data_IF_271390533210
#
_entry.id   IF_271390533210
#
_cell.length_a   1.000
_cell.length_b   1.000
_cell.length_c   1.000
_cell.angle_alpha   90.00
_cell.angle_beta   90.00
_cell.angle_gamma   90.00
#
_symmetry.space_group_name_H-M   'P 1'
#
loop_
_entity.id
_entity.type
_entity.pdbx_description
1 polymer ?
#
# COMPACT_ATOMS: atom_id res chain seq x y z
N UNK A 1 -0.02 -64.30 18.91
CA UNK A 1 1.06 -63.71 19.55
C UNK A 1 0.96 -62.34 19.49
N UNK A 2 -0.02 -61.56 19.85
CA UNK A 2 -0.60 -60.20 20.11
C UNK A 2 0.71 -59.49 20.95
N UNK A 3 0.99 -58.12 20.44
CA UNK A 3 1.99 -57.12 20.66
C UNK A 3 1.41 -56.08 21.77
N UNK A 4 1.23 -56.58 23.24
CA UNK A 4 0.67 -55.62 24.07
C UNK A 4 1.53 -54.53 24.42
N UNK A 5 1.10 -53.24 23.86
CA UNK A 5 1.93 -51.71 24.15
C UNK A 5 1.62 -51.77 25.96
N UNK A 6 2.40 -51.82 26.73
CA UNK A 6 2.45 -50.58 27.72
C UNK A 6 2.67 -49.29 27.55
N UNK A 7 1.40 -48.58 28.18
CA UNK A 7 1.18 -47.20 27.89
C UNK A 7 1.50 -46.81 29.12
N UNK A 8 3.15 -46.25 29.32
CA UNK A 8 3.43 -45.39 30.09
C UNK A 8 3.20 -43.87 30.48
N UNK A 9 2.23 -43.93 31.22
CA UNK A 9 1.91 -42.61 32.10
C UNK A 9 3.05 -41.76 32.50
N UNK A 10 3.70 -40.57 31.25
CA UNK A 10 4.54 -39.74 31.64
C UNK A 10 3.75 -38.47 31.77
N UNK A 11 4.13 -38.22 33.61
CA UNK A 11 3.51 -37.15 34.11
C UNK A 11 4.36 -35.72 33.81
N UNK A 12 3.26 -34.94 33.05
CA UNK A 12 3.89 -33.55 33.18
C UNK A 12 3.41 -32.71 34.05
N UNK A 13 4.49 -31.91 34.69
CA UNK A 13 4.00 -31.06 35.99
C UNK A 13 3.64 -29.71 35.21
N UNK A 14 2.70 -29.46 35.28
CA UNK A 14 2.45 -27.56 34.99
C UNK A 14 1.00 -27.31 35.15
N UNK A 15 0.16 -27.29 35.95
CA UNK A 15 -0.86 -26.66 36.38
C UNK A 15 -0.37 -25.22 36.98
N UNK A 16 0.35 -24.75 36.55
CA UNK A 16 0.44 -23.20 37.17
C UNK A 16 0.73 -21.79 35.65
N UNK A 17 0.66 -21.91 34.72
CA UNK A 17 0.65 -21.22 33.55
C UNK A 17 -0.43 -21.25 32.66
N UNK A 18 -1.38 -22.26 32.69
CA UNK A 18 -2.83 -21.88 31.71
C UNK A 18 -3.29 -20.95 31.99
N UNK A 19 -3.88 -20.89 33.00
CA UNK A 19 -4.72 -19.23 33.47
C UNK A 19 -3.67 -18.26 33.06
N UNK A 20 -2.57 -17.82 33.14
CA UNK A 20 -1.67 -16.95 32.70
C UNK A 20 -1.53 -17.13 31.17
N UNK A 21 -1.52 -17.70 30.52
CA UNK A 21 -1.26 -17.94 28.66
C UNK A 21 -2.82 -17.48 28.48
N UNK A 22 -3.40 -17.96 29.03
CA UNK A 22 -5.49 -17.64 28.97
C UNK A 22 -5.61 -16.10 29.00
N UNK A 23 -5.54 -15.50 30.18
CA UNK A 23 -5.35 -14.05 30.62
C UNK A 23 -4.50 -13.46 29.44
N UNK A 24 -3.27 -13.83 29.07
CA UNK A 24 -2.37 -12.64 28.12
C UNK A 24 -3.10 -13.21 26.81
N UNK A 25 -3.76 -14.59 26.55
CA UNK A 25 -4.83 -14.67 25.23
C UNK A 25 -6.06 -13.51 25.22
N UNK A 26 -6.79 -13.49 26.04
CA UNK A 26 -7.68 -12.62 26.39
C UNK A 26 -7.44 -11.26 26.34
N UNK A 27 -6.79 -10.64 27.02
CA UNK A 27 -6.02 -9.50 26.86
C UNK A 27 -5.61 -8.63 25.41
N UNK A 28 -5.01 -9.79 24.92
CA UNK A 28 -4.16 -9.35 23.95
C UNK A 28 -5.26 -9.29 22.69
N UNK A 29 -5.53 -10.21 22.58
CA UNK A 29 -7.30 -10.15 21.51
C UNK A 29 -8.17 -9.27 22.00
N UNK A 30 -8.10 -8.65 23.09
CA UNK A 30 -9.16 -7.61 22.91
C UNK A 30 -8.68 -6.07 23.04
N UNK A 31 -7.39 -6.35 23.28
CA UNK A 31 -6.16 -5.38 22.93
C UNK A 31 -5.84 -4.82 20.85
N UNK A 32 -5.72 -6.10 20.37
CA UNK A 32 -6.18 -5.92 18.96
C UNK A 32 -7.45 -5.67 18.24
N UNK A 33 -9.07 -5.90 18.89
CA UNK A 33 -10.36 -6.10 18.23
C UNK A 33 -10.56 -4.63 19.41
N UNK A 34 -9.87 -3.66 20.34
CA UNK A 34 -10.31 -2.70 20.49
C UNK A 34 -9.39 -1.05 19.89
N UNK A 35 -10.20 -0.19 19.22
CA UNK A 35 -9.67 0.18 17.80
C UNK A 35 -9.41 1.74 18.54
N UNK A 36 -7.82 2.06 18.55
CA UNK A 36 -7.35 3.11 18.99
C UNK A 36 -8.11 4.87 18.98
N UNK A 37 -7.96 5.58 20.22
CA UNK A 37 -8.74 6.73 19.95
C UNK A 37 -7.74 7.79 20.31
N UNK A 38 -7.87 8.79 19.41
CA UNK A 38 -6.83 9.74 18.79
C UNK A 38 -7.40 10.91 19.90
N UNK A 39 -6.56 11.84 20.36
CA UNK A 39 -6.62 13.00 21.41
C UNK A 39 -8.10 13.86 20.92
N UNK A 40 -7.88 14.24 19.44
CA UNK A 40 -8.94 14.72 19.00
C UNK A 40 -10.22 14.83 18.83
N UNK A 41 -10.37 13.18 18.95
CA UNK A 41 -11.40 12.69 19.00
C UNK A 41 -11.95 12.51 20.38
N UNK A 42 -11.19 12.67 21.56
CA UNK A 42 -11.21 12.79 23.14
C UNK A 42 -12.05 14.21 23.24
N UNK A 43 -11.04 15.06 22.71
CA UNK A 43 -11.36 16.69 23.19
C UNK A 43 -13.13 16.63 22.17
N UNK A 44 -13.12 16.19 21.24
CA UNK A 44 -14.23 16.56 20.54
C UNK A 44 -15.29 15.84 21.16
N UNK A 45 -15.41 14.52 21.86
CA UNK A 45 -16.42 14.02 22.67
C UNK A 45 -16.41 14.08 23.82
N UNK A 46 -15.90 15.21 24.69
CA UNK A 46 -15.87 15.70 25.66
C UNK A 46 -16.42 17.46 25.50
N UNK A 47 -16.43 17.85 24.41
CA UNK A 47 -16.93 18.97 24.73
C UNK A 47 -18.52 19.40 24.87
N UNK A 48 -18.19 19.95 26.22
CA UNK A 48 -19.78 20.35 27.18
C UNK A 48 -20.21 19.26 27.74
N UNK A 49 -19.20 18.38 28.57
CA UNK A 49 -18.89 17.04 29.71
C UNK A 49 -18.21 17.15 30.25
N UNK A 50 -17.47 18.23 30.54
CA UNK A 50 -15.92 18.49 30.95
C UNK A 50 -15.78 18.02 32.84
N UNK A 51 -17.19 17.86 33.56
CA UNK A 51 -17.00 17.39 34.87
C UNK A 51 -16.75 15.88 34.44
N UNK A 52 -17.27 14.90 33.69
CA UNK A 52 -17.29 13.47 33.38
C UNK A 52 -15.97 13.10 33.09
N UNK A 53 -15.71 11.87 34.01
CA UNK A 53 -14.20 11.00 33.60
C UNK A 53 -14.41 10.03 31.88
N UNK A 54 -13.75 10.42 30.90
CA UNK A 54 -13.98 9.61 29.36
C UNK A 54 -13.60 8.44 29.67
N UNK A 55 -14.13 7.43 29.50
CA UNK A 55 -13.69 5.93 29.68
C UNK A 55 -13.79 5.32 28.44
N UNK A 56 -12.46 4.52 28.10
CA UNK A 56 -11.92 4.26 26.89
C UNK A 56 -11.39 3.03 26.75
N UNK A 57 -12.45 2.11 26.73
CA UNK A 57 -11.92 0.51 26.38
C UNK A 57 -11.12 0.60 24.98
N UNK A 58 -9.83 0.67 25.02
CA UNK A 58 -8.71 0.61 24.31
C UNK A 58 -7.43 1.55 24.59
N UNK A 59 -6.34 1.53 23.35
CA UNK A 59 -5.45 2.60 23.73
C UNK A 59 -5.73 4.11 23.20
N UNK A 60 -4.94 4.78 24.12
CA UNK A 60 -5.35 6.71 23.65
C UNK A 60 -3.77 6.96 22.88
N UNK A 61 -4.02 7.73 21.85
CA UNK A 61 -2.79 7.44 21.24
C UNK A 61 -2.86 9.34 20.64
N UNK A 62 -1.73 9.60 20.91
CA UNK A 62 -1.21 10.98 20.75
C UNK A 62 -1.81 11.68 18.86
N UNK A 63 -2.58 12.96 19.13
CA UNK A 63 -2.80 13.51 17.93
C UNK A 63 -1.58 14.87 17.93
N UNK A 64 -0.95 15.01 17.08
CA UNK A 64 -0.26 16.00 16.88
C UNK A 64 -0.58 17.16 15.97
N UNK A 65 -1.74 16.92 15.76
CA UNK A 65 -2.34 18.24 14.67
C UNK A 65 -3.21 19.17 15.76
N UNK A 66 -3.28 18.46 17.12
CA UNK A 66 -3.80 19.28 18.09
C UNK A 66 -2.71 19.90 18.95
N UNK A 67 -3.38 20.87 18.89
CA UNK A 67 -1.87 22.06 19.78
C UNK A 67 -2.27 22.14 21.24
N UNK A 68 -3.37 22.38 21.78
CA UNK A 68 -4.11 22.47 22.51
C UNK A 68 -4.81 21.52 23.15
N UNK A 69 -4.42 20.92 24.38
CA UNK A 69 -5.65 19.88 24.94
C UNK A 69 -6.07 20.38 26.47
N UNK A 70 -7.13 20.28 26.10
CA UNK A 70 -7.91 21.04 27.39
C UNK A 70 -7.81 19.96 28.84
N UNK A 71 -8.45 20.22 29.96
CA UNK A 71 -7.63 19.38 31.26
C UNK A 71 -8.94 18.31 31.02
N UNK A 72 -8.28 16.78 31.02
CA UNK A 72 -9.44 15.63 31.07
C UNK A 72 -9.17 14.44 31.90
N UNK A 73 -10.07 14.02 32.63
CA UNK A 73 -9.97 12.79 33.15
C UNK A 73 -10.41 11.78 32.18
N UNK A 74 -9.14 11.42 31.77
CA UNK A 74 -9.57 9.83 31.29
C UNK A 74 -8.78 8.61 31.35
N UNK A 75 -10.20 7.47 31.54
CA UNK A 75 -9.52 6.17 32.36
C UNK A 75 -9.00 5.18 30.58
N UNK A 76 -8.09 4.92 30.40
CA UNK A 76 -7.79 3.51 29.28
C UNK A 76 -7.45 2.65 29.80
N UNK A 77 -7.25 1.85 28.78
CA UNK A 77 -6.29 0.18 28.79
C UNK A 77 -5.12 0.86 28.73
N UNK A 78 -4.74 1.66 27.93
CA UNK A 78 -3.05 1.92 27.41
C UNK A 78 -3.11 3.39 26.81
N UNK A 79 -2.11 4.02 27.60
CA UNK A 79 -1.64 5.54 27.07
C UNK A 79 0.04 5.51 25.92
N UNK A 80 -0.32 6.09 25.21
CA UNK A 80 0.94 5.92 24.76
C UNK A 80 1.77 7.61 25.29
N UNK A 81 2.77 7.38 25.60
CA UNK A 81 3.66 8.04 26.31
C UNK A 81 3.32 9.87 26.09
N UNK A 82 3.50 10.12 25.00
CA UNK A 82 3.22 11.07 24.22
C UNK A 82 2.09 11.99 25.09
N UNK A 83 0.65 11.13 24.80
CA UNK A 83 -0.23 11.25 24.91
C UNK A 83 -0.65 11.72 26.52
N UNK A 84 -0.08 10.76 27.55
CA UNK A 84 0.17 10.96 28.86
C UNK A 84 0.73 12.17 29.42
N UNK A 85 1.75 12.63 28.86
CA UNK A 85 2.61 13.29 29.13
C UNK A 85 1.99 14.99 28.92
N UNK A 86 1.40 14.72 27.74
CA UNK A 86 0.01 16.16 27.27
C UNK A 86 -1.07 16.33 27.50
N UNK A 87 -1.80 15.28 28.08
CA UNK A 87 -2.68 15.01 29.51
C UNK A 87 -2.42 15.85 30.93
N UNK A 88 -1.34 15.41 30.96
CA UNK A 88 -0.52 15.54 32.93
C UNK A 88 -0.15 17.30 32.73
N UNK A 89 0.49 17.81 31.45
CA UNK A 89 0.65 19.03 31.39
C UNK A 89 -0.29 19.95 31.14
N UNK A 90 -1.57 19.32 30.34
CA UNK A 90 -2.83 20.44 30.59
C UNK A 90 -3.52 20.13 31.64
N UNK A 91 -3.27 20.03 32.75
CA UNK A 91 -3.79 19.71 34.00
C UNK A 91 -5.09 18.61 33.86
N UNK A 92 -4.67 17.52 32.75
CA UNK A 92 -5.53 16.61 33.30
C UNK A 92 -5.23 15.05 34.19
N UNK A 93 -6.02 14.34 34.16
CA UNK A 93 -5.67 13.11 35.03
C UNK A 93 -5.81 11.99 34.47
N UNK A 94 -4.64 11.06 34.25
CA UNK A 94 -4.96 9.85 33.24
C UNK A 94 -5.19 8.77 34.48
N UNK A 95 -5.97 7.63 34.12
CA UNK A 95 -6.67 7.06 35.33
C UNK A 95 -6.26 5.30 34.73
N UNK A 96 -5.99 4.27 35.61
CA UNK A 96 -6.08 3.10 35.53
C UNK A 96 -7.70 2.64 35.39
N UNK A 97 -7.80 1.04 35.19
CA UNK A 97 -9.69 0.99 35.30
C UNK A 97 -9.43 0.44 36.56
N UNK A 98 -8.76 0.24 37.22
CA UNK A 98 -8.89 -0.04 39.16
C UNK A 98 -9.12 1.27 39.66
N UNK A 99 -8.29 2.43 39.36
CA UNK A 99 -8.57 3.54 40.01
C UNK A 99 -9.73 4.24 39.18
N UNK A 100 -10.69 3.82 38.31
CA UNK A 100 -11.73 4.16 38.33
C UNK A 100 -13.12 3.56 38.92
N UNK A 101 -12.64 2.31 38.95
CA UNK A 101 -13.39 0.93 39.83
C UNK A 101 -13.26 1.91 41.46
N UNK A 102 -12.85 2.31 41.75
CA UNK A 102 -12.53 2.69 43.48
C UNK A 102 -13.45 4.13 43.38
N UNK A 103 -13.42 4.98 42.33
CA UNK A 103 -13.36 6.01 42.75
C UNK A 103 -14.93 6.25 42.22
N UNK A 104 -15.65 5.66 41.04
CA UNK A 104 -17.11 5.06 40.51
C UNK A 104 -17.55 3.45 40.25
N UNK A 105 -17.36 2.99 41.21
CA UNK A 105 -17.61 1.60 41.38
C UNK A 105 -19.16 1.38 40.79
N UNK A 106 -19.87 2.04 40.45
CA UNK A 106 -21.47 1.88 39.75
C UNK A 106 -21.47 2.89 38.05
N UNK A 107 -20.14 3.31 37.92
CA UNK A 107 -19.92 3.97 36.51
C UNK A 107 -20.76 5.30 36.46
N UNK A 108 -21.03 5.98 37.67
CA UNK A 108 -21.53 7.45 37.76
C UNK A 108 -20.36 8.35 37.25
N UNK A 109 -21.34 9.69 36.40
CA UNK A 109 -20.58 10.35 36.16
C UNK A 109 -19.02 10.07 35.37
N UNK A 110 -19.20 9.21 34.39
CA UNK A 110 -18.40 8.41 33.53
C UNK A 110 -19.53 8.37 31.88
N UNK A 111 -18.22 8.73 31.09
CA UNK A 111 -18.59 8.44 29.19
C UNK A 111 -18.23 7.51 28.94
N UNK A 112 -18.63 6.69 28.48
CA UNK A 112 -18.21 5.70 27.44
C UNK A 112 -17.57 6.11 25.99
N UNK A 113 -16.34 6.08 25.95
CA UNK A 113 -15.75 6.39 24.56
C UNK A 113 -15.43 5.11 23.72
N UNK A 114 -16.00 5.11 22.71
CA UNK A 114 -15.83 3.87 21.54
C UNK A 114 -14.75 4.32 20.16
N UNK A 115 -13.53 3.57 20.41
CA UNK A 115 -12.90 4.37 18.92
C UNK A 115 -13.25 3.88 17.63
N UNK A 116 -12.72 3.93 16.39
CA UNK A 116 -14.12 4.19 15.14
C UNK A 116 -13.41 2.65 14.68
N UNK A 117 -14.64 1.55 13.99
CA UNK A 117 -15.18 0.39 14.30
C UNK A 117 -14.59 0.37 12.75
N UNK A 118 -15.10 1.11 11.95
CA UNK A 118 -15.33 1.27 10.48
C UNK A 118 -13.58 1.57 10.03
N UNK A 119 -12.99 2.30 10.39
CA UNK A 119 -11.16 2.42 10.22
C UNK A 119 -10.58 1.27 9.23
N UNK A 120 -10.28 -0.03 10.35
CA UNK A 120 -9.85 -1.11 9.77
C UNK A 120 -9.94 -1.45 8.26
N UNK A 121 -8.69 -1.86 7.86
CA UNK A 121 -8.21 -2.42 6.56
C UNK A 121 -9.30 -3.33 5.96
N UNK A 122 -9.54 -4.45 6.59
CA UNK A 122 -10.61 -5.10 6.37
C UNK A 122 -12.33 -4.77 6.21
N UNK A 123 -12.19 -3.86 6.61
CA UNK A 123 -14.09 -3.32 6.84
C UNK A 123 -13.94 -2.50 5.64
N UNK A 124 -12.77 -2.09 4.69
CA UNK A 124 -13.23 -1.31 3.57
C UNK A 124 -13.36 -2.15 2.47
N UNK A 125 -13.32 -3.10 2.75
CA UNK A 125 -13.64 -4.42 1.36
C UNK A 125 -15.40 -5.37 1.70
N UNK A 126 -15.82 -4.73 2.74
CA UNK A 126 -17.05 -4.89 2.53
C UNK A 126 -18.00 -3.69 2.19
N UNK A 127 -18.84 -4.14 1.70
CA UNK A 127 -20.06 -3.10 1.04
C UNK A 127 -20.52 -3.04 -0.39
N UNK A 128 -21.13 -2.38 -0.98
CA UNK A 128 -21.85 -2.99 -2.97
C UNK A 128 -20.23 -3.12 -3.77
N UNK A 129 -20.28 -4.09 -4.61
CA UNK A 129 -19.63 -4.48 -5.10
C UNK A 129 -18.35 -3.82 -5.77
N UNK A 130 -17.14 -3.32 -5.73
CA UNK A 130 -16.08 -2.92 -6.17
C UNK A 130 -16.87 -2.29 -7.61
N UNK A 131 -16.88 -1.43 -8.01
CA UNK A 131 -16.79 -0.50 -9.11
C UNK A 131 -18.19 -0.17 -9.80
N UNK A 132 -19.58 -0.97 -8.71
CA UNK A 132 -20.68 0.11 -8.63
C UNK A 132 -20.85 1.36 -8.61
N UNK A 133 -21.39 2.59 -9.42
CA UNK A 133 -21.82 4.13 -9.33
C UNK A 133 -22.54 4.43 -7.83
N UNK A 134 -21.14 4.68 -6.91
CA UNK A 134 -21.07 5.43 -5.87
C UNK A 134 -20.24 4.36 -5.01
N UNK A 135 -19.87 3.19 -5.06
CA UNK A 135 -19.16 2.55 -4.32
C UNK A 135 -17.59 2.29 -4.42
N UNK A 136 -17.43 3.23 -2.82
CA UNK A 136 -16.11 3.08 -1.86
C UNK A 136 -15.29 1.70 -1.34
N UNK A 137 -16.00 0.44 -1.71
CA UNK A 137 -15.56 -0.74 -1.63
C UNK A 137 -14.38 -0.92 -2.48
N UNK A 138 -13.20 -1.25 -1.26
CA UNK A 138 -11.52 -1.48 -1.91
C UNK A 138 -11.69 -3.20 -2.77
N UNK A 139 -11.43 -2.94 -3.80
CA UNK A 139 -11.25 -4.80 -4.35
C UNK A 139 -10.13 -5.15 -3.75
N UNK A 140 -10.78 -6.57 -3.09
CA UNK A 140 -9.39 -7.64 -3.28
C UNK A 140 -8.83 -8.66 -4.51
N UNK A 141 -7.22 -7.43 -4.02
CA UNK A 141 -6.65 -8.00 -5.24
C UNK A 141 -5.72 -9.19 -5.10
N UNK A 142 -6.21 -10.66 -5.31
CA UNK A 142 -5.24 -11.54 -5.30
C UNK A 142 -4.31 -11.69 -6.05
N UNK A 143 -3.17 -10.82 -5.50
CA UNK A 143 -1.75 -10.87 -5.59
C UNK A 143 -1.29 -12.65 -5.09
N UNK A 144 -0.97 -13.72 -5.91
CA UNK A 144 -0.75 -14.60 -5.65
C UNK A 144 0.82 -14.44 -5.39
N UNK A 145 1.51 -13.29 -6.20
CA UNK A 145 3.16 -12.82 -5.96
C UNK A 145 2.99 -11.82 -4.45
N UNK A 146 2.28 -11.39 -3.89
CA UNK A 146 3.02 -10.37 -3.23
C UNK A 146 3.20 -11.22 -1.51
N UNK A 147 2.85 -12.27 -1.07
CA UNK A 147 3.46 -13.30 -0.12
C UNK A 147 4.92 -13.87 -0.36
N UNK A 148 5.22 -13.95 -2.04
CA UNK A 148 6.27 -14.71 -2.07
C UNK A 148 7.14 -13.70 -1.92
N UNK A 149 6.94 -12.37 -2.68
CA UNK A 149 7.93 -11.14 -2.21
C UNK A 149 8.10 -10.44 -0.99
N UNK A 150 7.26 -10.98 0.05
CA UNK A 150 7.73 -10.40 1.15
C UNK A 150 8.49 -11.52 1.48
N UNK A 151 8.14 -12.50 1.20
CA UNK A 151 8.77 -13.89 1.49
C UNK A 151 10.52 -13.76 1.75
N UNK A 152 10.79 -13.03 0.40
CA UNK A 152 12.04 -12.72 -0.71
C UNK A 152 12.28 -11.29 0.41
N UNK A 153 11.51 -10.28 0.63
CA UNK A 153 11.95 -8.96 1.19
C UNK A 153 12.72 -9.57 2.63
N UNK A 154 12.64 -10.61 3.41
CA UNK A 154 13.06 -11.23 4.82
C UNK A 154 15.01 -11.64 4.82
N UNK A 155 14.75 -11.45 3.31
CA UNK A 155 16.01 -12.51 3.12
C UNK A 155 17.22 -11.73 1.96
N UNK A 156 16.19 -10.71 1.64
CA UNK A 156 17.37 -9.50 0.62
C UNK A 156 17.54 -8.04 0.93
N UNK A 157 17.32 -7.87 2.26
CA UNK A 157 17.81 -6.44 2.56
C UNK A 157 19.14 -5.88 2.80
N UNK A 158 20.12 -6.34 1.90
CA UNK A 158 21.48 -6.18 1.50
C UNK A 158 21.39 -5.50 0.35
N UNK A 159 20.76 -6.03 -0.55
CA UNK A 159 20.64 -5.15 -2.29
C UNK A 159 19.50 -4.46 -2.92
N UNK A 160 20.13 -3.27 -2.92
CA UNK A 160 19.81 -1.66 -3.79
C UNK A 160 18.47 -2.46 -4.98
N UNK A 161 18.32 -3.66 -5.51
CA UNK A 161 17.97 -3.89 -6.53
C UNK A 161 16.53 -4.67 -6.28
N UNK A 162 16.61 -5.34 -5.42
CA UNK A 162 14.98 -5.84 -4.73
C UNK A 162 14.09 -4.58 -3.71
N UNK A 163 14.64 -3.86 -3.20
CA UNK A 163 13.97 -2.45 -2.98
C UNK A 163 13.20 -1.64 -4.05
N UNK A 164 13.90 -1.48 -5.16
CA UNK A 164 13.02 -1.11 -6.78
C UNK A 164 12.53 -1.99 -7.60
N UNK A 165 12.43 -3.16 -6.99
CA UNK A 165 11.42 -4.29 -7.45
C UNK A 165 9.96 -4.40 -7.04
N UNK A 166 10.31 -4.36 -5.14
CA UNK A 166 8.59 -4.37 -4.57
C UNK A 166 8.38 -2.76 -4.67
N UNK A 167 9.04 -1.63 -4.64
CA UNK A 167 8.38 -0.14 -4.94
C UNK A 167 7.53 -0.08 -6.35
N UNK A 168 8.06 -0.90 -7.52
CA UNK A 168 7.77 -1.31 -8.78
C UNK A 168 6.23 -2.25 -8.65
N UNK A 169 6.46 -2.90 -7.84
CA UNK A 169 4.93 -4.20 -7.90
C UNK A 169 3.91 -3.43 -7.32
N UNK A 170 4.70 -2.58 -6.08
CA UNK A 170 3.51 -2.03 -5.38
C UNK A 170 2.85 -0.84 -6.12
N UNK A 171 3.20 -0.44 -7.57
CA UNK A 171 2.80 0.55 -7.78
C UNK A 171 1.18 1.03 -8.86
N UNK A 172 0.71 1.87 -8.89
CA UNK A 172 -0.52 1.82 -9.69
C UNK A 172 -0.50 0.99 -11.20
N UNK A 173 -1.47 0.30 -11.33
CA UNK A 173 -1.51 -0.01 -13.28
C UNK A 173 -0.72 1.02 -14.07
N UNK A 174 -1.54 2.58 -13.88
CA UNK A 174 -0.58 3.99 -14.72
C UNK A 174 0.73 4.18 -13.90
N UNK A 175 1.35 3.19 -12.66
CA UNK A 175 3.09 3.59 -13.40
C UNK A 175 3.90 2.86 -13.47
N UNK A 176 3.17 1.50 -13.89
CA UNK A 176 3.84 0.25 -14.96
C UNK A 176 3.50 0.18 -16.27
N UNK A 177 4.61 1.17 -16.90
CA UNK A 177 4.82 1.79 -17.98
C UNK A 177 5.09 0.08 -18.93
N UNK A 178 4.28 0.00 -19.84
CA UNK A 178 5.13 -1.09 -21.03
C UNK A 178 6.02 -0.67 -21.99
N UNK A 179 7.65 -1.46 -21.39
CA UNK A 179 8.31 -0.97 -22.36
C UNK A 179 8.08 -1.75 -23.39
N UNK A 180 8.26 -1.16 -24.69
CA UNK A 180 8.42 -1.81 -26.36
C UNK A 180 9.57 -2.59 -26.21
N UNK A 181 9.02 -3.92 -27.28
CA UNK A 181 10.30 -4.55 -27.74
C UNK A 181 11.35 -3.79 -28.56
N UNK A 182 10.80 -2.79 -29.09
CA UNK A 182 12.30 -1.64 -29.66
C UNK A 182 12.54 -1.09 -28.71
N UNK A 183 13.01 -1.06 -27.10
CA UNK A 183 13.62 -0.31 -26.38
C UNK A 183 15.11 -0.36 -26.83
N UNK A 184 15.86 0.61 -26.70
CA UNK A 184 17.19 0.47 -27.34
C UNK A 184 18.13 -0.20 -25.99
N UNK A 185 17.54 -0.24 -24.96
CA UNK A 185 18.24 -1.23 -23.90
C UNK A 185 17.84 -2.96 -23.92
N UNK A 186 17.01 -3.05 -25.01
CA UNK A 186 17.02 -4.45 -24.88
C UNK A 186 17.62 -5.19 -25.76
N UNK A 187 17.88 -4.46 -26.70
CA UNK A 187 19.06 -4.09 -27.86
C UNK A 187 20.42 -4.83 -27.60
N UNK A 188 20.67 -3.39 -26.68
CA UNK A 188 22.14 -3.32 -25.55
C UNK A 188 22.29 -4.69 -24.91
N UNK A 189 21.43 -5.24 -24.18
CA UNK A 189 21.20 -6.31 -23.32
C UNK A 189 21.80 -7.68 -23.89
N UNK A 190 20.94 -7.65 -25.45
CA UNK A 190 21.56 -8.89 -26.36
C UNK A 190 23.42 -8.69 -26.08
N UNK A 191 23.96 -7.88 -25.77
CA UNK A 191 25.30 -7.82 -26.27
C UNK A 191 25.93 -8.29 -24.61
N UNK A 192 25.03 -7.82 -23.49
CA UNK A 192 26.18 -8.57 -22.43
C UNK A 192 25.34 -10.08 -21.56
N UNK A 193 24.36 -11.14 -22.47
CA UNK A 193 24.07 -11.70 -21.82
C UNK A 193 23.52 -11.92 -20.78
N UNK A 194 22.76 -10.47 -20.68
CA UNK A 194 21.84 -10.38 -18.98
C UNK A 194 20.92 -10.42 -19.49
N UNK A 195 19.86 -10.45 -17.98
CA UNK A 195 18.44 -11.06 -18.16
C UNK A 195 17.39 -9.48 -18.13
N UNK A 196 16.88 -9.18 -19.05
CA UNK A 196 16.18 -8.01 -18.94
C UNK A 196 15.06 -8.12 -18.21
N UNK A 197 15.07 -7.38 -17.17
CA UNK A 197 13.70 -7.31 -16.35
C UNK A 197 12.58 -6.40 -16.32
N UNK A 198 11.12 -6.56 -16.66
CA UNK A 198 10.16 -5.45 -16.56
C UNK A 198 9.09 -5.50 -15.83
N UNK A 199 9.22 -5.02 -14.82
CA UNK A 199 7.79 -5.19 -14.17
C UNK A 199 6.37 -4.21 -15.20
N UNK A 200 6.16 -5.13 -15.60
CA UNK A 200 4.71 -4.57 -16.46
C UNK A 200 4.51 -5.79 -17.53
N UNK A 201 3.62 -5.16 -18.26
CA UNK A 201 3.73 -6.16 -19.48
C UNK A 201 4.55 -5.46 -20.74
N UNK A 202 5.45 -6.84 -21.66
CA UNK A 202 6.03 -6.64 -22.62
C UNK A 202 5.16 -6.57 -23.82
N UNK A 203 4.92 -6.26 -24.58
CA UNK A 203 4.10 -6.12 -25.91
C UNK A 203 5.32 -6.20 -27.00
N UNK A 204 4.59 -6.53 -28.33
CA UNK A 204 5.24 -6.58 -29.96
C UNK A 204 5.08 -5.30 -30.21
N UNK A 205 6.25 -5.50 -31.24
CA UNK A 205 6.56 -3.94 -32.22
C UNK A 205 6.62 -4.73 -33.44
N UNK A 206 5.55 -4.67 -34.17
CA UNK A 206 4.94 -5.02 -35.35
C UNK A 206 6.09 -4.85 -36.46
N UNK A 207 7.07 -3.06 -36.51
CA UNK A 207 8.02 -2.52 -37.22
C UNK A 207 9.00 -3.01 -37.41
N UNK A 208 9.62 -3.99 -36.08
CA UNK A 208 11.08 -4.79 -35.98
C UNK A 208 10.50 -6.02 -36.65
N UNK A 209 11.43 -6.53 -37.93
CA UNK A 209 11.07 -7.84 -38.46
C UNK A 209 12.36 -8.54 -37.78
N UNK A 210 13.65 -8.30 -37.40
CA UNK A 210 14.45 -9.33 -36.39
C UNK A 210 14.13 -9.02 -35.46
N UNK A 211 14.70 -9.71 -34.39
CA UNK A 211 14.35 -9.95 -32.66
C UNK A 211 15.49 -10.49 -32.39
N UNK A 212 16.40 -10.07 -31.43
CA UNK A 212 17.82 -11.11 -31.47
C UNK A 212 17.37 -12.25 -30.23
N UNK A 213 17.97 -13.06 -30.01
CA UNK A 213 17.74 -13.70 -28.50
C UNK A 213 17.72 -12.90 -27.25
N UNK A 214 16.68 -12.87 -26.65
CA UNK A 214 16.21 -12.24 -25.78
C UNK A 214 16.53 -13.24 -24.29
N UNK A 215 16.50 -12.73 -23.24
CA UNK A 215 16.24 -13.14 -22.11
C UNK A 215 15.39 -12.36 -20.91
N UNK A 216 14.05 -12.37 -21.06
CA UNK A 216 13.26 -11.78 -20.50
C UNK A 216 12.51 -12.04 -19.74
N UNK A 217 12.49 -11.24 -18.33
CA UNK A 217 11.47 -11.53 -17.50
C UNK A 217 10.31 -10.34 -17.44
N UNK A 218 9.22 -10.94 -17.17
CA UNK A 218 7.71 -9.57 -17.30
C UNK A 218 7.02 -10.41 -16.13
N UNK A 219 6.38 -9.11 -16.09
CA UNK A 219 5.02 -9.53 -15.09
C UNK A 219 3.63 -10.53 -16.02
N UNK A 220 3.86 -10.26 -17.48
CA UNK A 220 2.85 -10.37 -18.43
C UNK A 220 3.82 -10.39 -19.92
N UNK A 221 3.66 -11.19 -20.80
CA UNK A 221 3.73 -10.85 -21.92
C UNK A 221 2.39 -11.11 -23.23
N UNK A 222 2.42 -9.95 -23.90
CA UNK A 222 1.44 -10.25 -25.05
C UNK A 222 1.69 -12.18 -25.76
N UNK A 223 0.64 -12.48 -26.70
CA UNK A 223 0.97 -13.66 -27.61
C UNK A 223 1.85 -13.89 -28.11
N UNK A 224 1.63 -12.76 -29.16
CA UNK A 224 2.68 -11.99 -30.18
C UNK A 224 4.12 -11.63 -29.91
N UNK A 225 4.21 -11.23 -28.80
CA UNK A 225 5.44 -10.74 -28.26
C UNK A 225 6.30 -12.01 -27.76
N UNK A 226 5.68 -12.90 -26.98
CA UNK A 226 6.08 -14.38 -26.39
C UNK A 226 6.39 -15.59 -27.80
N UNK A 227 6.17 -15.67 -28.65
CA UNK A 227 5.70 -16.16 -29.77
C UNK A 227 7.22 -15.00 -31.18
N UNK A 228 7.04 -14.49 -31.02
CA UNK A 228 8.33 -13.68 -31.75
C UNK A 228 10.24 -13.90 -30.63
N UNK A 229 9.71 -14.09 -29.34
CA UNK A 229 11.18 -14.08 -28.34
C UNK A 229 11.63 -15.44 -28.88
N UNK A 230 10.25 -15.86 -28.29
CA UNK A 230 10.77 -17.89 -28.60
C UNK A 230 11.11 -18.08 -29.87
N UNK A 231 10.54 -17.58 -31.24
CA UNK A 231 11.18 -18.08 -32.77
C UNK A 231 12.63 -17.44 -32.75
N UNK A 232 12.51 -16.20 -32.11
CA UNK A 232 14.15 -16.00 -31.77
C UNK A 232 15.00 -16.74 -31.11
N UNK A 233 14.82 -17.61 -30.68
CA UNK A 233 15.73 -18.51 -29.59
C UNK A 233 15.86 -18.22 -27.92
N UNK A 234 14.80 -16.50 -27.71
CA UNK A 234 15.24 -16.36 -26.19
C UNK A 234 13.95 -16.97 -25.68
N UNK A 235 14.58 -16.56 -24.34
CA UNK A 235 13.92 -16.93 -23.11
C UNK A 235 12.81 -16.22 -22.63
N UNK A 236 11.23 -16.39 -22.40
CA UNK A 236 10.27 -15.60 -21.79
C UNK A 236 10.50 -16.24 -20.29
N UNK A 237 10.64 -15.81 -18.81
CA UNK A 237 11.10 -15.90 -18.04
C UNK A 237 9.76 -14.94 -17.41
N UNK A 238 9.19 -15.87 -16.17
CA UNK A 238 8.04 -15.57 -15.09
C UNK A 238 9.17 -15.14 -13.50
N UNK A 239 8.68 -14.16 -12.90
CA UNK A 239 9.32 -13.79 -11.73
C UNK A 239 9.90 -14.68 -10.90
N UNK A 240 9.07 -16.06 -10.73
CA UNK A 240 9.50 -17.00 -9.52
C UNK A 240 10.45 -17.88 -10.43
N UNK A 241 10.72 -17.82 -11.73
CA UNK A 241 11.77 -18.31 -12.37
C UNK A 241 12.91 -17.71 -12.15
N UNK A 242 12.57 -16.07 -12.41
CA UNK A 242 13.58 -15.44 -12.17
C UNK A 242 14.39 -15.55 -10.45
N UNK A 243 13.86 -15.70 -9.61
CA UNK A 243 14.32 -15.38 -7.93
C UNK A 243 14.62 -16.60 -7.64
N UNK A 244 14.46 -18.16 -8.64
CA UNK A 244 15.16 -19.25 -8.58
C UNK A 244 16.66 -19.44 -9.06
N UNK A 245 17.01 -18.71 -10.48
CA UNK A 245 17.92 -18.09 -11.43
C UNK A 245 19.08 -17.40 -10.67
N UNK A 246 18.75 -15.76 -10.60
CA UNK A 246 19.24 -14.88 -10.15
C UNK A 246 17.88 -14.32 -8.69
N UNK A 247 18.70 -14.82 -7.53
CA UNK A 247 18.26 -14.62 -6.05
C UNK A 247 18.45 -13.67 -5.43
N UNK A 248 19.57 -12.74 -5.90
CA UNK A 248 20.01 -11.79 -5.59
C UNK A 248 19.90 -10.32 -7.12
N UNK A 249 19.20 -11.14 -7.79
CA UNK A 249 19.53 -10.49 -9.37
C UNK A 249 20.61 -9.87 -10.05
N UNK A 250 21.72 -10.77 -9.40
CA UNK A 250 22.75 -10.48 -9.84
C UNK A 250 22.61 -10.79 -11.91
N UNK A 251 23.48 -10.27 -12.75
CA UNK A 251 23.12 -10.07 -13.83
C UNK A 251 22.08 -9.76 -14.76
N UNK A 252 21.17 -9.07 -14.02
CA UNK A 252 19.91 -8.53 -14.26
C UNK A 252 19.91 -7.29 -14.77
N UNK A 253 18.95 -6.63 -15.69
CA UNK A 253 18.69 -4.97 -15.61
C UNK A 253 16.95 -4.40 -15.96
N UNK A 254 17.04 -3.86 -14.80
CA UNK A 254 15.70 -3.63 -14.43
C UNK A 254 14.92 -2.15 -15.44
N UNK A 255 14.47 -2.59 -16.78
CA UNK A 255 14.12 -2.16 -16.97
C UNK A 255 12.65 -1.23 -17.13
N UNK A 256 12.30 0.35 -17.76
CA UNK A 256 10.76 0.35 -17.29
C UNK A 256 9.97 1.66 -18.43
N UNK A 257 9.41 1.19 -19.18
CA UNK A 257 8.41 1.74 -20.41
C UNK A 257 8.46 3.49 -19.98
N UNK A 258 8.47 4.16 -21.52
CA UNK A 258 8.34 5.60 -21.38
C UNK A 258 7.10 6.05 -20.30
N UNK A 259 7.32 7.05 -19.40
CA UNK A 259 6.21 7.43 -19.19
C UNK A 259 5.03 8.37 -19.24
N UNK A 260 6.03 9.83 -20.34
CA UNK A 260 5.54 10.53 -21.13
C UNK A 260 4.99 10.49 -22.13
N UNK A 261 5.21 9.57 -22.95
CA UNK A 261 4.45 9.48 -23.87
C UNK A 261 2.94 9.28 -24.13
N UNK A 262 2.27 9.29 -23.08
CA UNK A 262 0.82 9.17 -22.77
C UNK A 262 0.07 10.31 -23.17
N UNK A 263 -1.00 9.80 -23.87
CA UNK A 263 -2.01 11.15 -24.39
C UNK A 263 -2.63 12.12 -23.50
N UNK A 264 -2.62 11.60 -21.86
CA UNK A 264 -2.64 12.25 -20.66
C UNK A 264 -1.59 13.39 -20.55
N UNK A 265 -0.51 12.90 -20.83
CA UNK A 265 0.50 13.64 -19.82
C UNK A 265 0.82 14.68 -21.20
N UNK A 266 0.31 14.82 -22.59
CA UNK A 266 0.86 15.75 -23.60
C UNK A 266 -0.65 16.77 -22.90
N UNK A 267 -1.76 16.63 -22.25
CA UNK A 267 -2.43 17.86 -21.16
C UNK A 267 -2.05 18.51 -20.45
N UNK A 268 -0.52 18.04 -20.02
CA UNK A 268 -0.03 18.83 -18.90
C UNK A 268 0.93 19.34 -19.08
N UNK A 269 1.04 20.35 -18.28
CA UNK A 269 2.19 21.09 -18.30
C UNK A 269 1.35 23.23 -18.50
N UNK A 270 2.31 24.21 -19.04
CA UNK A 270 1.46 25.13 -18.85
C UNK A 270 0.94 25.31 -19.91
N UNK A 271 -0.50 25.70 -19.60
CA UNK A 271 -1.44 26.04 -20.55
C UNK A 271 -1.85 26.27 -21.77
N UNK A 272 -2.65 26.31 -23.27
CA UNK A 272 -2.42 25.35 -24.25
C UNK A 272 -2.92 27.47 -24.87
N UNK A 273 -1.48 28.11 -24.91
CA UNK A 273 -2.07 29.57 -25.37
C UNK A 273 -0.90 30.43 -24.55
N UNK A 274 -0.17 29.46 -23.70
CA UNK A 274 1.10 30.47 -23.23
C UNK A 274 2.35 30.53 -24.07
N UNK A 275 3.20 31.80 -23.96
CA UNK A 275 4.44 31.59 -25.74
C UNK A 275 5.27 29.92 -24.75
N UNK A 276 5.93 28.90 -25.81
CA UNK A 276 6.16 28.15 -25.41
C UNK A 276 5.70 27.18 -25.34
N UNK A 277 4.42 26.92 -25.01
CA UNK A 277 3.61 26.40 -24.39
C UNK A 277 3.09 24.75 -25.82
N UNK A 278 3.96 23.60 -25.76
CA UNK A 278 3.70 22.93 -26.60
C UNK A 278 2.62 21.66 -26.08
N UNK A 279 1.47 21.97 -24.79
CA UNK A 279 0.76 21.62 -24.55
C UNK A 279 -0.65 21.44 -25.09
N UNK A 280 -0.84 20.27 -25.60
CA UNK A 280 -2.03 19.42 -26.57
C UNK A 280 -3.63 20.59 -25.58
N UNK A 281 -4.18 21.14 -26.43
CA UNK A 281 -5.30 21.76 -26.00
C UNK A 281 -6.45 20.42 -26.16
N UNK A 282 -7.31 20.62 -24.68
CA UNK A 282 -8.52 20.08 -25.32
C UNK A 282 -9.91 20.14 -26.10
N UNK A 283 -10.01 19.17 -27.15
CA UNK A 283 -10.41 19.44 -28.27
C UNK A 283 -11.76 18.67 -28.09
N UNK A 284 -13.20 18.56 -28.58
CA UNK A 284 -13.99 17.65 -28.91
C UNK A 284 -13.59 16.95 -29.92
N UNK A 285 -13.02 17.55 -31.24
CA UNK A 285 -12.62 16.84 -32.64
C UNK A 285 -11.43 17.77 -33.14
N UNK A 286 -10.86 16.88 -34.21
CA UNK A 286 -9.84 18.03 -35.22
C UNK A 286 -10.36 18.50 -36.43
N UNK A 287 -9.90 19.25 -36.74
CA UNK A 287 -10.36 20.28 -37.98
C UNK A 287 -10.13 21.28 -38.05
N UNK A 288 -10.36 22.25 -39.19
CA UNK A 288 -10.33 23.58 -39.36
C UNK A 288 -11.18 24.45 -38.68
N UNK A 289 -12.16 23.98 -38.35
CA UNK A 289 -13.54 24.61 -37.49
C UNK A 289 -13.17 24.86 -36.17
N UNK A 290 -12.29 23.81 -35.21
CA UNK A 290 -11.92 23.55 -34.19
C UNK A 290 -10.21 24.34 -33.40
N UNK A 291 -10.41 25.06 -32.39
CA UNK A 291 -9.49 25.64 -32.18
C UNK A 291 -8.25 25.69 -32.73
N UNK A 292 -8.24 26.35 -34.12
CA UNK A 292 -6.96 26.35 -35.48
C UNK A 292 -7.03 27.50 -35.91
N UNK A 293 -7.60 28.39 -35.25
CA UNK A 293 -7.89 29.84 -36.21
C UNK A 293 -6.69 30.84 -34.84
N UNK A 294 -7.11 32.08 -34.59
CA UNK A 294 -6.55 33.37 -33.81
C UNK A 294 -6.05 32.36 -32.50
N UNK A 295 -5.08 32.93 -32.07
CA UNK A 295 -3.77 32.07 -31.16
C UNK A 295 -2.53 31.24 -31.30
N UNK A 296 -3.18 30.48 -32.75
CA UNK A 296 -2.63 29.46 -33.50
C UNK A 296 -2.05 29.74 -34.47
N UNK A 297 -2.23 30.91 -35.60
CA UNK A 297 -1.70 31.54 -36.82
C UNK A 297 -1.46 32.67 -36.52
N UNK A 298 -0.28 33.14 -37.41
CA UNK A 298 -0.10 34.58 -37.40
C UNK A 298 -0.98 35.66 -38.35
N UNK A 299 -1.60 35.14 -38.81
CA UNK A 299 -2.89 35.80 -39.64
C UNK A 299 -4.11 36.12 -39.24
N UNK A 300 -4.04 35.27 -38.17
CA UNK A 300 -5.17 35.58 -37.23
C UNK A 300 -4.90 36.51 -35.74
N UNK A 301 -4.34 37.91 -35.99
CA UNK A 301 -4.37 38.56 -35.13
C UNK A 301 -2.87 38.39 -34.15
N UNK A 302 -2.82 37.00 -33.64
CA UNK A 302 -1.36 36.88 -33.56
C UNK A 302 -0.96 35.07 -32.89
N UNK A 303 -0.02 34.59 -32.60
CA UNK A 303 0.20 33.33 -32.65
C UNK A 303 1.36 32.96 -31.38
N UNK A 304 0.60 32.37 -30.15
CA UNK A 304 1.36 32.28 -29.11
C UNK A 304 2.56 30.84 -29.26
#
# INVERSE_FOLDING_TARGET
MGIDLVAGALSFPCKKNWEQIQCRYTETLVYEQSPPLSLSRLVQFMKGKEDKIAVVVGTVTDDIRVYEVPPLKVTALRFTETARARIEKAGGECLTFDQLALRAPLGQNTVLLRGPKNGREAVKHFGPAPGLPHSHTKPYVLNLSLPVFNYLQGLIDKYTTGLLYMKRGKSKKTKRTAPKSDDIYLRLLVKEDKIAVVVGTVTDVIRVYEVPALKVTALRFTETARARIEKAGGECLTFDQLALRARLGQNTVLLRGPKNGREAVKHFGPAPGVPHSHTKPNVRSKGRKFERARGRRNSKGFRV
#
